data_IF_387210779951
#
_entry.id   IF_387210779951
#
_cell.length_a   1.000
_cell.length_b   1.000
_cell.length_c   1.000
_cell.angle_alpha   90.00
_cell.angle_beta   90.00
_cell.angle_gamma   90.00
#
_symmetry.space_group_name_H-M   'P 1'
#
loop_
_entity.id
_entity.type
_entity.pdbx_description
1 polymer ?
#
# COMPACT_ATOMS: atom_id res chain seq x y z
N UNK A 1 25.41 1.83 8.22
CA UNK A 1 25.07 0.75 9.53
C UNK A 1 24.44 -0.71 8.96
N UNK A 2 24.83 -1.73 9.54
CA UNK A 2 24.81 -2.94 8.90
C UNK A 2 23.91 -3.43 10.16
N UNK A 3 22.74 -4.09 10.01
CA UNK A 3 22.11 -4.59 10.88
C UNK A 3 22.28 -6.35 10.90
N UNK A 4 22.47 -6.59 12.14
CA UNK A 4 22.92 -8.64 12.21
C UNK A 4 21.50 -9.32 12.39
N UNK A 5 20.84 -8.74 13.67
CA UNK A 5 19.87 -9.65 13.87
C UNK A 5 18.51 -8.10 14.05
N UNK A 6 17.47 -8.79 14.69
CA UNK A 6 16.41 -8.28 14.81
C UNK A 6 16.07 -7.19 16.37
N UNK A 7 17.34 -7.68 16.87
CA UNK A 7 17.54 -7.05 18.46
C UNK A 7 18.52 -5.60 17.84
N UNK A 8 19.30 -5.82 17.46
CA UNK A 8 20.10 -4.57 16.76
C UNK A 8 19.41 -3.86 16.11
N UNK A 9 18.48 -4.23 15.13
CA UNK A 9 17.75 -3.16 14.86
C UNK A 9 16.72 -2.32 15.29
N UNK A 10 16.08 -2.93 16.23
CA UNK A 10 15.02 -1.88 17.15
C UNK A 10 15.62 -1.21 18.31
N UNK A 11 17.03 -1.32 18.82
CA UNK A 11 18.29 -0.86 18.80
C UNK A 11 18.42 0.71 18.75
N UNK A 12 18.83 0.34 17.30
CA UNK A 12 18.82 1.31 16.21
C UNK A 12 17.90 2.44 15.98
N UNK A 13 16.41 1.78 15.74
CA UNK A 13 15.41 2.44 15.36
C UNK A 13 14.61 2.94 16.60
N UNK A 14 15.37 2.59 17.69
CA UNK A 14 14.90 3.25 18.69
C UNK A 14 15.51 4.47 19.24
N UNK A 15 16.75 4.48 18.96
CA UNK A 15 17.61 5.49 18.90
C UNK A 15 17.49 6.51 17.88
N UNK A 16 17.12 6.23 16.44
CA UNK A 16 16.38 7.53 15.32
C UNK A 16 14.90 7.86 16.21
N UNK A 17 14.47 7.30 16.64
CA UNK A 17 12.91 7.58 17.06
C UNK A 17 13.01 9.18 18.34
N UNK A 18 14.27 8.74 19.24
CA UNK A 18 14.85 9.74 20.06
C UNK A 18 15.65 10.82 19.53
N UNK A 19 15.83 10.32 18.20
CA UNK A 19 17.17 11.31 17.59
C UNK A 19 16.19 13.14 17.62
N UNK A 20 15.01 12.79 17.32
CA UNK A 20 14.44 13.69 16.62
C UNK A 20 12.74 14.40 17.42
N UNK A 21 12.31 15.50 17.27
CA UNK A 21 11.21 15.66 17.73
C UNK A 21 10.28 16.31 16.65
N UNK A 22 8.89 15.34 16.79
CA UNK A 22 7.99 16.01 15.39
C UNK A 22 6.49 15.97 16.78
N UNK A 23 6.03 17.00 15.89
CA UNK A 23 4.88 17.26 16.36
C UNK A 23 3.76 17.87 15.75
N UNK A 24 2.34 17.03 15.52
CA UNK A 24 1.45 16.63 14.70
C UNK A 24 0.19 17.29 15.57
N UNK A 25 0.05 18.53 14.82
CA UNK A 25 -1.59 18.92 15.74
C UNK A 25 -3.16 19.25 14.26
N UNK A 26 -4.07 18.82 14.78
CA UNK A 26 -4.83 18.42 14.04
C UNK A 26 -5.38 19.86 14.21
N UNK A 27 -5.69 20.62 12.85
CA UNK A 27 -5.53 21.72 12.51
C UNK A 27 -7.29 21.87 11.24
N UNK A 28 -8.30 22.75 11.65
CA UNK A 28 -9.17 23.30 11.03
C UNK A 28 -8.58 23.47 9.31
N UNK A 29 -9.01 22.57 8.65
CA UNK A 29 -8.88 22.96 7.29
C UNK A 29 -9.09 24.09 6.72
N UNK A 30 -9.68 25.29 6.36
CA UNK A 30 -9.57 26.61 6.80
C UNK A 30 -8.28 27.21 6.82
N UNK A 31 -7.84 26.31 8.09
CA UNK A 31 -6.80 27.24 8.67
C UNK A 31 -4.99 26.59 8.17
N UNK A 32 -5.54 25.82 7.60
CA UNK A 32 -4.19 25.31 6.58
C UNK A 32 -3.42 26.21 5.95
N UNK A 33 -2.36 26.52 6.46
CA UNK A 33 -1.05 27.23 6.01
C UNK A 33 -0.76 26.84 4.63
N UNK A 34 -0.65 27.71 3.16
CA UNK A 34 -0.93 27.11 1.90
C UNK A 34 -1.63 26.75 1.30
N UNK A 35 -2.77 26.00 1.68
CA UNK A 35 -3.93 24.91 1.30
C UNK A 35 -5.30 26.31 1.28
N UNK A 36 -6.16 25.99 0.23
CA UNK A 36 -7.57 26.97 0.59
C UNK A 36 -8.70 25.92 0.14
N UNK A 37 -10.18 26.48 0.43
CA UNK A 37 -10.93 25.81 -0.40
C UNK A 37 -10.94 26.53 -1.42
N UNK A 38 -10.97 26.06 -2.63
CA UNK A 38 -11.91 27.05 -4.25
C UNK A 38 -13.34 27.09 -3.94
N UNK A 39 -13.52 28.24 -3.52
CA UNK A 39 -15.56 29.16 -3.80
C UNK A 39 -16.31 28.24 -4.76
N UNK A 40 -15.51 28.22 -6.20
CA UNK A 40 -16.69 27.66 -6.88
C UNK A 40 -17.05 26.20 -7.23
N UNK A 41 -15.49 25.63 -6.79
CA UNK A 41 -16.22 24.12 -6.63
C UNK A 41 -15.83 23.55 -5.21
N UNK A 42 -16.08 24.07 -4.05
CA UNK A 42 -15.22 23.24 -2.98
C UNK A 42 -14.24 22.76 -2.55
N UNK A 43 -13.33 22.55 -4.25
CA UNK A 43 -12.65 21.46 -4.02
C UNK A 43 -11.40 22.05 -2.61
N UNK A 44 -10.46 21.16 -2.05
CA UNK A 44 -9.72 21.69 -1.05
C UNK A 44 -8.08 21.57 -1.93
N UNK A 45 -7.09 22.29 -2.22
CA UNK A 45 -6.41 22.70 -3.40
C UNK A 45 -5.20 23.32 -2.56
N UNK A 46 -3.59 22.98 -2.41
CA UNK A 46 -2.42 23.92 -2.76
C UNK A 46 -2.27 25.31 -3.18
N UNK A 47 -2.06 26.35 -2.97
CA UNK A 47 -1.82 27.55 -3.57
C UNK A 47 -0.84 27.37 -4.60
N UNK A 48 0.13 26.73 -4.53
CA UNK A 48 1.11 26.70 -5.59
C UNK A 48 0.48 25.69 -6.79
N UNK A 49 -0.42 25.05 -6.77
CA UNK A 49 -1.19 24.12 -7.61
C UNK A 49 -0.38 22.92 -7.80
N UNK A 50 0.99 22.59 -6.88
CA UNK A 50 1.34 21.23 -6.53
C UNK A 50 0.51 20.69 -5.77
N UNK A 51 1.58 19.49 -5.17
CA UNK A 51 1.27 17.95 -4.01
C UNK A 51 -0.09 17.12 -4.70
N UNK A 52 -1.72 17.83 -3.96
CA UNK A 52 -2.64 16.93 -4.59
C UNK A 52 -3.68 17.94 -3.69
N UNK A 53 -4.67 17.21 -4.42
CA UNK A 53 -6.14 17.76 -4.20
C UNK A 53 -6.80 16.60 -3.68
N UNK A 54 -8.47 17.38 -2.83
CA UNK A 54 -9.76 16.82 -2.99
C UNK A 54 -10.37 17.17 -3.70
N UNK A 55 -10.67 16.09 -4.36
CA UNK A 55 -11.85 16.61 -5.20
C UNK A 55 -13.56 15.61 -5.20
N UNK A 56 -14.70 16.22 -5.32
CA UNK A 56 -15.33 14.86 -5.59
C UNK A 56 -15.43 13.94 -6.66
N UNK A 57 -15.83 12.78 -6.88
CA UNK A 57 -15.96 11.76 -7.21
C UNK A 57 -17.47 11.01 -7.08
N UNK A 58 -18.22 10.71 -8.33
CA UNK A 58 -19.31 10.53 -8.70
C UNK A 58 -18.53 8.61 -9.54
N UNK A 59 -19.49 7.84 -8.91
CA UNK A 59 -18.61 6.38 -8.95
C UNK A 59 -20.09 5.68 -9.23
N UNK A 60 -20.21 5.17 -10.50
CA UNK A 60 -21.78 3.79 -10.83
C UNK A 60 -21.26 2.99 -11.74
N UNK A 61 -21.87 2.16 -11.96
CA UNK A 61 -22.08 1.30 -12.47
C UNK A 61 -22.40 1.70 -13.78
N UNK A 62 -22.00 0.80 -14.88
CA UNK A 62 -22.69 0.79 -16.51
C UNK A 62 -24.10 0.37 -16.57
N UNK A 63 -25.01 -0.29 -15.42
CA UNK A 63 -26.48 -0.76 -15.20
C UNK A 63 -27.09 0.23 -15.12
N UNK A 64 -28.88 0.67 -15.81
CA UNK A 64 -28.99 1.88 -15.67
C UNK A 64 -29.49 1.78 -14.21
N UNK A 65 -29.87 0.87 -13.49
CA UNK A 65 -30.42 0.89 -12.23
C UNK A 65 -29.09 0.09 -10.82
N UNK A 66 -27.93 0.47 -11.43
CA UNK A 66 -26.77 0.17 -10.69
C UNK A 66 -26.74 1.02 -9.99
N UNK A 67 -26.17 0.77 -8.03
CA UNK A 67 -25.85 2.04 -7.61
C UNK A 67 -24.77 2.87 -8.10
N UNK A 68 -25.00 4.00 -7.48
CA UNK A 68 -24.25 5.17 -7.67
C UNK A 68 -24.20 6.20 -6.47
N UNK A 69 -22.72 6.16 -5.96
CA UNK A 69 -22.88 6.85 -5.35
C UNK A 69 -21.62 8.51 -5.36
N UNK A 70 -21.53 9.15 -4.70
CA UNK A 70 -20.30 10.15 -4.52
C UNK A 70 -19.41 10.18 -3.10
N UNK A 71 -18.43 10.41 -3.54
CA UNK A 71 -17.00 10.42 -2.41
C UNK A 71 -16.24 11.70 -2.40
N UNK A 72 -15.77 12.43 -1.24
CA UNK A 72 -14.50 12.79 -1.51
C UNK A 72 -13.44 12.02 -2.24
N UNK A 73 -12.24 12.06 -3.16
CA UNK A 73 -11.30 11.59 -3.34
C UNK A 73 -9.79 12.40 -3.53
N UNK A 74 -9.18 11.79 -3.13
CA UNK A 74 -7.61 12.46 -3.30
C UNK A 74 -7.03 12.50 -5.03
N UNK A 75 -6.92 13.35 -5.44
CA UNK A 75 -6.16 13.69 -7.03
C UNK A 75 -4.83 14.18 -6.94
N UNK A 76 -4.11 13.50 -6.90
CA UNK A 76 -2.54 13.61 -7.04
C UNK A 76 -2.01 13.11 -8.87
N UNK A 77 -2.25 12.86 -10.04
CA UNK A 77 -1.54 13.14 -11.02
C UNK A 77 0.11 12.97 -11.18
N UNK A 78 0.95 13.23 -9.71
CA UNK A 78 2.35 12.65 -10.05
C UNK A 78 2.41 11.22 -9.60
N UNK A 79 3.42 11.02 -10.47
CA UNK A 79 4.21 9.47 -10.18
C UNK A 79 5.00 9.93 -9.31
N UNK A 80 5.31 8.89 -8.19
CA UNK A 80 6.84 9.21 -7.15
C UNK A 80 7.90 8.15 -7.64
N UNK A 81 8.68 7.69 -7.41
CA UNK A 81 9.51 6.75 -6.75
C UNK A 81 9.59 6.09 -5.31
N UNK A 82 9.20 4.89 -5.54
CA UNK A 82 9.44 4.07 -4.35
C UNK A 82 10.57 2.92 -4.69
N UNK A 83 11.89 2.93 -3.74
CA UNK A 83 12.95 2.38 -4.76
C UNK A 83 13.78 1.93 -3.67
N UNK A 84 13.69 0.11 -3.23
CA UNK A 84 14.49 -0.38 -2.32
C UNK A 84 16.33 -0.71 -2.74
N UNK A 85 17.31 -0.37 -2.82
CA UNK A 85 18.11 -1.15 -3.15
C UNK A 85 18.57 -2.23 -2.26
N UNK A 86 19.03 -2.95 -2.88
CA UNK A 86 19.43 -4.50 -2.52
C UNK A 86 21.14 -4.42 -2.93
N UNK A 87 21.94 -4.67 -1.73
CA UNK A 87 23.65 -5.08 -1.40
C UNK A 87 23.62 -6.61 -1.02
N UNK A 88 24.56 -7.69 -1.73
CA UNK A 88 24.78 -8.55 -1.06
C UNK A 88 26.10 -8.68 -0.46
N UNK A 89 25.71 -8.94 0.85
CA UNK A 89 26.88 -8.79 2.38
C UNK A 89 26.81 -10.53 2.63
N UNK A 90 28.19 -11.14 2.71
CA UNK A 90 28.45 -11.91 3.26
C UNK A 90 27.38 -13.62 2.31
N UNK A 91 26.84 -13.43 1.15
CA UNK A 91 26.04 -14.46 0.49
C UNK A 91 24.54 -13.97 1.25
N UNK A 92 24.45 -12.78 1.69
CA UNK A 92 22.89 -12.76 2.01
C UNK A 92 22.11 -11.17 1.28
N UNK A 93 21.43 -10.93 0.60
CA UNK A 93 20.91 -9.98 0.32
C UNK A 93 20.49 -9.42 1.59
N UNK A 94 21.20 -8.03 1.61
CA UNK A 94 20.56 -6.67 2.15
C UNK A 94 19.97 -5.44 1.51
N UNK A 95 18.89 -5.13 2.19
CA UNK A 95 17.96 -4.32 1.78
C UNK A 95 18.32 -2.90 2.40
N UNK A 96 18.45 -2.10 2.01
CA UNK A 96 18.99 -0.36 2.37
C UNK A 96 17.65 0.62 2.82
N UNK A 97 17.33 0.45 4.16
CA UNK A 97 16.10 0.60 4.66
C UNK A 97 16.12 2.34 4.96
N UNK A 98 15.01 2.87 5.55
CA UNK A 98 15.14 4.28 5.75
C UNK A 98 14.68 4.09 6.98
N UNK A 99 14.67 4.99 8.36
CA UNK A 99 13.50 5.31 9.42
C UNK A 99 12.93 6.59 8.69
N UNK A 100 11.97 6.40 8.56
CA UNK A 100 11.50 7.81 7.64
C UNK A 100 10.21 8.26 8.68
N UNK A 101 9.85 9.34 9.58
CA UNK A 101 9.05 10.01 9.84
C UNK A 101 7.77 10.29 8.66
N UNK A 102 6.60 10.22 9.07
CA UNK A 102 5.28 10.90 8.00
C UNK A 102 3.96 11.30 9.32
N UNK A 103 4.00 12.21 9.13
CA UNK A 103 2.49 12.75 9.92
C UNK A 103 1.65 12.06 10.25
N UNK A 104 1.29 10.79 9.07
CA UNK A 104 0.07 10.49 9.58
C UNK A 104 0.09 8.80 9.82
N UNK A 105 1.53 8.56 10.39
CA UNK A 105 2.18 7.23 10.80
C UNK A 105 1.79 6.86 12.02
N UNK A 106 0.65 5.99 12.63
CA UNK A 106 0.68 5.49 13.92
C UNK A 106 1.58 6.19 15.13
N UNK A 107 2.49 5.67 14.42
CA UNK A 107 3.55 5.81 15.59
C UNK A 107 5.00 6.71 15.21
N UNK A 108 4.32 7.70 14.27
CA UNK A 108 5.18 8.42 13.84
C UNK A 108 6.64 7.82 12.99
N UNK A 109 7.00 7.00 13.33
CA UNK A 109 8.65 6.68 12.41
C UNK A 109 8.25 5.55 12.11
N UNK A 110 8.16 5.50 10.82
CA UNK A 110 8.05 3.86 10.54
C UNK A 110 9.45 3.19 9.34
N UNK A 111 9.72 1.87 9.06
CA UNK A 111 10.63 1.99 7.92
C UNK A 111 10.16 2.04 6.57
N UNK A 112 10.62 2.67 5.72
CA UNK A 112 10.28 2.91 4.55
C UNK A 112 11.04 2.70 3.73
N UNK A 113 11.31 2.58 1.98
CA UNK A 113 12.33 2.00 1.06
C UNK A 113 13.40 3.44 1.55
N UNK A 114 14.52 2.87 0.28
CA UNK A 114 15.67 3.71 0.33
C UNK A 114 15.16 4.59 -0.14
N UNK A 115 14.25 5.17 -0.93
CA UNK A 115 13.70 6.25 -1.92
C UNK A 115 12.25 6.21 -1.85
N UNK A 116 11.65 7.08 -0.71
CA UNK A 116 10.28 7.64 -1.06
C UNK A 116 9.87 8.97 -1.43
N UNK A 117 9.93 9.22 -2.84
CA UNK A 117 9.97 11.22 -2.95
C UNK A 117 9.11 10.95 -4.13
N UNK A 118 8.26 12.20 -4.17
CA UNK A 118 7.06 12.54 -5.13
C UNK A 118 8.38 13.31 -6.48
N UNK A 119 7.42 13.16 -7.78
CA UNK A 119 8.21 13.72 -8.63
C UNK A 119 8.81 15.28 -8.44
N UNK A 120 7.45 16.22 -7.64
CA UNK A 120 7.57 17.13 -7.68
C UNK A 120 9.25 17.57 -6.81
N UNK A 121 9.59 16.86 -5.76
CA UNK A 121 10.41 16.60 -4.70
C UNK A 121 11.83 16.42 -5.42
N UNK A 122 12.25 15.08 -6.22
CA UNK A 122 13.27 14.51 -6.88
C UNK A 122 13.77 15.73 -8.27
N UNK A 123 12.44 16.25 -8.88
CA UNK A 123 13.35 17.05 -9.49
C UNK A 123 13.38 18.59 -9.13
N UNK A 124 14.05 18.73 -7.62
CA UNK A 124 14.15 20.10 -7.35
C UNK A 124 13.02 21.09 -7.22
N UNK A 125 12.16 20.94 -7.72
CA UNK A 125 11.26 22.48 -8.53
C UNK A 125 11.04 23.46 -6.88
N UNK A 126 11.40 22.88 -5.91
CA UNK A 126 11.13 23.76 -4.59
C UNK A 126 12.96 23.95 -3.56
N UNK A 127 13.79 24.08 -4.97
CA UNK A 127 15.12 23.80 -4.58
C UNK A 127 15.56 23.76 -3.15
N UNK A 128 14.84 22.19 -2.87
CA UNK A 128 15.25 21.51 -1.50
C UNK A 128 16.47 20.82 -1.81
N UNK A 129 17.17 19.91 -0.79
CA UNK A 129 18.05 19.13 -0.70
C UNK A 129 18.14 17.68 -1.80
N UNK A 130 18.78 18.04 -2.38
CA UNK A 130 19.26 16.39 -2.98
C UNK A 130 18.03 14.76 -2.39
N UNK A 131 17.36 14.17 -2.58
CA UNK A 131 16.51 12.93 -2.43
C UNK A 131 17.76 11.98 -2.13
N UNK A 132 18.47 11.22 -1.03
CA UNK A 132 19.57 10.43 -1.17
C UNK A 132 19.10 9.41 -2.12
N UNK A 133 20.04 8.64 -2.61
CA UNK A 133 19.78 7.47 -3.61
C UNK A 133 19.50 7.58 -4.31
N UNK A 134 18.97 8.50 -4.94
CA UNK A 134 17.94 8.49 -6.05
C UNK A 134 18.42 8.47 -7.36
N UNK A 135 19.84 8.63 -7.39
CA UNK A 135 20.34 8.21 -9.03
C UNK A 135 20.07 7.11 -9.29
N UNK A 136 20.19 6.16 -8.28
CA UNK A 136 20.00 4.55 -8.59
C UNK A 136 19.11 3.76 -9.16
N UNK A 137 17.83 4.75 -8.86
CA UNK A 137 16.60 4.75 -9.35
C UNK A 137 16.01 5.05 -10.84
N UNK A 138 16.76 6.60 -10.87
CA UNK A 138 16.47 7.14 -11.75
C UNK A 138 17.38 6.95 -13.53
N UNK A 139 18.53 6.58 -12.94
CA UNK A 139 19.63 6.55 -13.98
C UNK A 139 20.57 5.70 -13.57
N UNK A 140 20.44 3.89 -12.98
CA UNK A 140 20.94 2.96 -12.88
C UNK A 140 22.11 3.03 -13.64
N UNK A 141 23.59 2.82 -12.87
CA UNK A 141 25.00 2.70 -13.63
C UNK A 141 25.54 1.27 -13.93
N UNK A 142 26.66 1.31 -14.32
CA UNK A 142 26.60 -0.04 -14.58
C UNK A 142 27.30 -1.17 -13.40
N UNK A 143 27.15 -0.83 -12.12
CA UNK A 143 27.32 -1.32 -11.12
C UNK A 143 26.06 -2.03 -10.10
N UNK A 144 24.91 -1.25 -11.20
CA UNK A 144 23.73 -1.72 -10.62
C UNK A 144 22.58 -2.59 -11.76
N UNK A 145 21.47 -3.34 -10.97
CA UNK A 145 20.99 -4.38 -11.94
C UNK A 145 19.51 -3.78 -11.29
N UNK A 146 18.69 -3.71 -12.42
CA UNK A 146 17.48 -3.44 -12.38
C UNK A 146 16.28 -5.15 -11.69
N UNK A 147 15.89 -5.37 -11.06
CA UNK A 147 15.04 -6.76 -10.41
C UNK A 147 13.59 -6.58 -11.09
N UNK A 148 13.20 -5.77 -10.59
CA UNK A 148 11.95 -5.15 -10.42
C UNK A 148 11.53 -3.66 -10.77
N UNK A 149 10.77 -3.65 -11.37
CA UNK A 149 10.23 -1.58 -12.02
C UNK A 149 8.62 -1.46 -12.57
N UNK A 150 8.06 -0.99 -12.06
CA UNK A 150 6.58 -1.22 -12.57
C UNK A 150 5.66 -0.22 -11.67
N UNK A 151 4.56 0.60 -12.49
CA UNK A 151 3.87 1.57 -12.23
C UNK A 151 2.80 0.74 -11.46
N UNK A 152 2.51 0.40 -9.46
CA UNK A 152 1.89 0.96 -8.82
C UNK A 152 0.69 0.96 -8.77
N UNK A 153 -0.63 0.59 -8.51
CA UNK A 153 -1.72 1.16 -8.18
C UNK A 153 -1.43 1.63 -6.55
N UNK A 154 -2.47 2.87 -6.42
CA UNK A 154 -2.23 2.90 -4.17
C UNK A 154 -3.82 2.73 -4.49
N UNK A 155 -4.15 2.96 -3.00
CA UNK A 155 -5.74 2.65 -2.54
C UNK A 155 -7.03 3.35 -3.90
N UNK A 156 -7.36 2.37 -4.39
CA UNK A 156 -8.58 2.95 -5.06
C UNK A 156 -9.99 3.43 -4.71
N UNK A 157 -10.08 3.00 -3.17
CA UNK A 157 -10.81 3.45 -2.24
C UNK A 157 -10.98 5.23 -1.68
N UNK A 158 -9.58 5.85 -1.79
CA UNK A 158 -8.92 6.90 -1.53
C UNK A 158 -8.66 7.78 -2.39
N UNK A 159 -7.89 6.67 -4.03
CA UNK A 159 -7.18 8.34 -4.65
C UNK A 159 -7.72 7.94 -6.06
N UNK A 160 -7.77 8.91 -7.29
CA UNK A 160 -8.17 8.71 -8.29
C UNK A 160 -6.96 8.28 -9.38
N UNK A 161 -6.86 7.18 -9.20
CA UNK A 161 -5.63 6.60 -10.38
C UNK A 161 -4.69 6.99 -10.18
N UNK A 162 -3.80 7.11 -8.82
CA UNK A 162 -2.83 7.12 -8.34
C UNK A 162 -2.04 6.05 -8.54
N UNK A 163 -0.49 6.32 -9.01
CA UNK A 163 0.71 5.35 -9.11
C UNK A 163 1.99 5.72 -8.60
N UNK A 164 2.80 4.92 -8.31
CA UNK A 164 4.04 4.91 -8.11
C UNK A 164 4.73 4.27 -8.86
N UNK A 165 6.11 4.29 -9.14
CA UNK A 165 7.23 3.69 -9.61
C UNK A 165 7.82 2.89 -8.37
N UNK A 166 7.43 1.57 -8.68
CA UNK A 166 8.25 0.78 -7.56
C UNK A 166 9.29 -0.07 -8.03
N UNK A 167 10.28 0.45 -7.56
CA UNK A 167 11.75 -0.55 -8.07
C UNK A 167 12.60 -0.90 -7.10
N UNK A 168 13.16 -1.72 -7.57
CA UNK A 168 13.99 -3.15 -6.88
C UNK A 168 15.54 -2.91 -7.63
N UNK A 169 16.78 -2.11 -6.71
CA UNK A 169 17.53 -2.27 -7.60
C UNK A 169 18.96 -2.96 -6.74
N UNK A 170 19.79 -3.85 -7.62
CA UNK A 170 20.42 -4.37 -6.77
C UNK A 170 22.22 -3.51 -7.06
N UNK A 171 22.36 -3.06 -6.23
CA UNK A 171 23.82 -2.51 -6.24
C UNK A 171 25.35 -3.66 -5.84
N UNK A 172 26.33 -3.45 -6.98
CA UNK A 172 27.37 -3.85 -6.44
C UNK A 172 28.31 -2.64 -5.97
N UNK A 173 28.24 -1.47 -6.42
CA UNK A 173 28.92 -0.50 -5.37
C UNK A 173 29.04 -0.05 -3.97
N UNK A 174 29.57 0.79 -3.71
CA UNK A 174 30.40 1.23 -2.38
C UNK A 174 29.13 2.25 -1.91
N UNK A 175 28.61 2.16 -0.74
CA UNK A 175 27.16 3.08 -0.60
C UNK A 175 27.92 3.72 0.85
N UNK A 176 28.02 5.01 0.68
CA UNK A 176 28.00 5.79 1.71
C UNK A 176 26.13 5.68 2.69
N UNK A 177 26.51 5.10 3.89
CA UNK A 177 25.02 5.07 4.73
C UNK A 177 24.78 6.06 5.25
N UNK A 178 24.00 7.02 4.92
CA UNK A 178 23.79 7.98 6.16
C UNK A 178 23.16 7.26 7.48
N UNK A 179 22.46 8.38 8.76
CA UNK A 179 22.19 7.77 10.15
C UNK A 179 20.85 7.10 9.75
N UNK A 180 19.66 8.21 9.14
CA UNK A 180 18.53 7.44 9.23
C UNK A 180 18.82 5.93 8.10
N UNK A 181 19.46 5.59 7.65
CA UNK A 181 19.59 4.38 6.76
C UNK A 181 19.93 2.83 7.59
N UNK A 182 20.09 2.32 7.42
CA UNK A 182 20.35 0.64 7.64
C UNK A 182 20.33 -0.26 6.35
N UNK A 183 21.01 -1.23 6.39
CA UNK A 183 21.61 -2.41 5.50
C UNK A 183 20.83 -3.50 6.42
N UNK A 184 19.62 -3.97 6.08
CA UNK A 184 18.70 -4.78 6.53
C UNK A 184 18.67 -6.34 6.08
N UNK A 185 19.26 -7.20 6.53
CA UNK A 185 19.27 -8.68 5.94
C UNK A 185 18.00 -9.30 5.84
N UNK A 186 17.84 -9.92 4.52
CA UNK A 186 16.65 -10.46 3.94
C UNK A 186 15.51 -11.50 5.02
N UNK A 187 15.96 -12.23 6.13
CA UNK A 187 15.60 -13.02 6.70
C UNK A 187 15.26 -12.15 8.35
N UNK A 188 15.77 -10.90 8.48
CA UNK A 188 15.80 -10.12 9.86
C UNK A 188 14.17 -8.80 9.27
N UNK A 189 14.21 -8.64 7.72
CA UNK A 189 12.88 -7.98 7.06
C UNK A 189 11.68 -8.74 7.29
N UNK A 190 12.41 -10.48 7.17
CA UNK A 190 10.53 -11.13 6.99
C UNK A 190 10.37 -11.03 8.84
N UNK A 191 11.34 -11.36 9.81
CA UNK A 191 10.58 -10.80 11.22
C UNK A 191 10.20 -9.54 11.23
N UNK A 192 10.80 -8.55 10.61
CA UNK A 192 10.49 -7.17 10.53
C UNK A 192 8.48 -7.08 10.17
N UNK A 193 8.53 -7.67 9.37
CA UNK A 193 7.21 -7.34 8.80
C UNK A 193 6.17 -8.13 9.78
N UNK A 194 6.83 -8.73 10.31
CA UNK A 194 5.31 -9.30 11.40
C UNK A 194 5.14 -8.51 12.92
N UNK A 195 6.12 -7.39 12.64
CA UNK A 195 5.64 -6.25 13.96
C UNK A 195 4.50 -5.10 13.12
N UNK A 196 3.26 -4.80 14.68
CA UNK A 196 2.68 -4.18 13.93
C UNK A 196 3.27 -2.35 13.86
N UNK A 197 2.65 -2.38 12.55
CA UNK A 197 2.85 -1.18 12.27
C UNK A 197 4.56 -0.24 11.76
N UNK A 198 5.15 -1.24 11.97
CA UNK A 198 6.74 -1.25 11.83
C UNK A 198 7.26 -0.72 10.76
N UNK A 199 7.18 -1.52 9.13
CA UNK A 199 7.57 -1.69 8.31
C UNK A 199 6.23 -1.09 7.42
N UNK A 200 6.26 0.12 6.75
CA UNK A 200 5.21 1.28 6.08
C UNK A 200 4.95 0.77 4.66
N UNK A 201 3.72 1.13 4.10
CA UNK A 201 3.18 0.69 2.97
C UNK A 201 4.05 0.54 1.57
N UNK A 202 4.53 1.58 1.63
CA UNK A 202 5.61 2.07 0.48
C UNK A 202 6.49 1.09 0.36
N UNK A 203 7.42 0.78 1.59
CA UNK A 203 7.82 -0.90 1.84
C UNK A 203 7.13 -2.14 1.61
N UNK A 204 5.86 -2.21 1.97
CA UNK A 204 5.55 -3.55 1.70
C UNK A 204 5.49 -4.29 0.01
N UNK A 205 4.49 -2.83 -0.37
CA UNK A 205 4.54 -2.85 -1.90
C UNK A 205 5.61 -2.89 -2.76
N UNK A 206 6.55 -2.50 -2.81
CA UNK A 206 8.05 -2.58 -3.17
C UNK A 206 8.48 -4.15 -2.89
N UNK A 207 8.24 -4.35 -2.06
CA UNK A 207 8.97 -5.96 -1.03
C UNK A 207 7.97 -7.00 -1.63
N UNK A 208 6.43 -6.38 -2.12
CA UNK A 208 5.51 -7.85 -2.86
C UNK A 208 6.82 -7.73 -4.26
N UNK A 209 7.51 -7.23 -4.99
CA UNK A 209 8.21 -7.55 -6.25
C UNK A 209 9.89 -7.91 -5.97
N UNK A 210 10.14 -7.99 -5.09
CA UNK A 210 11.65 -8.69 -4.85
C UNK A 210 12.12 -9.98 -5.71
N UNK A 211 12.72 -10.28 -5.98
CA UNK A 211 13.31 -11.77 -6.47
C UNK A 211 13.01 -12.60 -5.42
N UNK A 212 12.47 -14.06 -6.07
CA UNK A 212 12.71 -15.07 -4.90
C UNK A 212 14.23 -14.99 -5.25
N UNK A 213 14.99 -16.04 -4.18
CA UNK A 213 16.22 -15.68 -3.50
C UNK A 213 16.89 -16.75 -4.28
N UNK A 214 18.03 -16.75 -4.99
CA UNK A 214 18.57 -17.74 -5.68
C UNK A 214 19.91 -18.73 -4.57
N UNK A 215 18.66 -19.55 -4.53
CA UNK A 215 19.10 -20.15 -3.53
C UNK A 215 20.54 -21.17 -3.96
N UNK A 216 21.51 -21.36 -3.05
CA UNK A 216 22.71 -21.86 -3.17
C UNK A 216 22.32 -23.31 -3.80
N UNK A 217 23.09 -22.96 -4.99
CA UNK A 217 22.81 -24.79 -5.87
C UNK A 217 21.48 -25.18 -6.00
N UNK A 218 21.76 -25.06 -7.56
CA UNK A 218 20.87 -26.08 -8.62
C UNK A 218 19.81 -26.73 -7.22
N UNK A 219 18.71 -26.03 -7.74
CA UNK A 219 17.23 -26.38 -7.38
C UNK A 219 17.25 -27.42 -8.42
N UNK A 220 17.16 -28.71 -8.47
CA UNK A 220 17.02 -30.26 -9.25
C UNK A 220 15.53 -29.44 -10.02
N UNK A 221 15.63 -29.12 -11.25
CA UNK A 221 14.80 -29.20 -12.41
C UNK A 221 13.13 -28.58 -11.77
N UNK A 222 13.56 -26.84 -11.83
CA UNK A 222 11.97 -26.41 -11.29
C UNK A 222 10.86 -27.75 -11.01
N UNK A 223 10.22 -28.14 -10.47
CA UNK A 223 9.03 -28.75 -10.35
C UNK A 223 8.37 -28.37 -10.92
N UNK A 224 7.35 -28.85 -11.99
CA UNK A 224 6.35 -28.34 -12.55
C UNK A 224 5.12 -27.63 -12.12
N UNK A 225 4.84 -26.53 -12.41
CA UNK A 225 3.69 -25.94 -11.38
C UNK A 225 2.46 -26.86 -11.80
N UNK A 226 1.96 -26.98 -10.60
CA UNK A 226 0.09 -27.53 -10.97
C UNK A 226 -0.74 -26.26 -10.08
N UNK A 227 -1.08 -25.36 -11.25
CA UNK A 227 -2.17 -24.39 -10.85
C UNK A 227 -3.38 -25.16 -11.44
N UNK A 228 -4.41 -24.72 -10.45
CA UNK A 228 -6.03 -25.26 -10.44
C UNK A 228 -6.04 -24.73 -11.69
N UNK A 229 -5.83 -23.10 -11.94
CA UNK A 229 -5.75 -22.73 -13.40
C UNK A 229 -4.72 -22.05 -14.37
N UNK A 230 -4.35 -22.55 -15.34
CA UNK A 230 -3.42 -21.82 -16.23
C UNK A 230 -3.84 -20.83 -16.36
N UNK A 231 -2.23 -19.89 -17.08
CA UNK A 231 -2.27 -18.83 -17.18
C UNK A 231 -3.65 -17.84 -18.21
N UNK A 232 -3.92 -18.87 -18.91
CA UNK A 232 -4.73 -18.23 -20.58
C UNK A 232 -6.30 -18.27 -19.38
N UNK A 233 -6.54 -19.48 -18.81
CA UNK A 233 -8.03 -19.82 -17.47
C UNK A 233 -7.98 -17.90 -17.00
N UNK A 234 -6.99 -17.35 -15.92
CA UNK A 234 -6.80 -16.39 -15.00
C UNK A 234 -7.03 -15.91 -15.90
N UNK A 235 -6.37 -15.07 -17.43
CA UNK A 235 -6.38 -14.02 -18.32
C UNK A 235 -7.56 -13.90 -18.43
N UNK A 236 -8.47 -14.98 -18.88
CA UNK A 236 -9.96 -15.12 -19.67
C UNK A 236 -10.93 -14.89 -18.75
N UNK A 237 -10.50 -15.28 -17.16
CA UNK A 237 -11.19 -14.65 -15.89
C UNK A 237 -11.22 -13.34 -15.57
N UNK A 238 -10.31 -12.86 -15.57
CA UNK A 238 -9.64 -11.34 -15.41
C UNK A 238 -10.67 -10.49 -16.27
N UNK A 239 -10.02 -10.71 -17.27
CA UNK A 239 -10.80 -9.87 -18.74
C UNK A 239 -12.43 -9.79 -18.72
N UNK A 240 -12.61 -10.73 -17.98
CA UNK A 240 -13.98 -11.12 -18.64
C UNK A 240 -14.74 -10.16 -16.81
N UNK A 241 -13.84 -10.42 -15.96
CA UNK A 241 -14.11 -9.49 -14.54
C UNK A 241 -14.04 -7.52 -15.08
N UNK A 242 -13.35 -7.61 -16.04
CA UNK A 242 -13.00 -6.28 -16.26
C UNK A 242 -14.34 -5.63 -17.35
N UNK A 243 -14.66 -6.50 -17.62
CA UNK A 243 -15.85 -6.22 -18.76
C UNK A 243 -16.80 -5.73 -18.15
N UNK A 244 -17.31 -7.23 -17.01
CA UNK A 244 -18.10 -6.68 -16.03
C UNK A 244 -18.60 -5.68 -15.41
N UNK A 245 -17.55 -5.27 -14.51
CA UNK A 245 -17.22 -3.94 -13.36
C UNK A 245 -16.83 -3.14 -14.24
N UNK A 246 -17.00 -2.67 -15.33
CA UNK A 246 -16.31 -1.37 -15.97
C UNK A 246 -17.45 -0.78 -15.42
N UNK A 247 -16.67 0.48 -14.85
CA UNK A 247 -17.33 2.09 -13.92
C UNK A 247 -17.57 3.15 -14.65
N UNK A 248 -18.85 3.77 -14.42
CA UNK A 248 -18.80 4.97 -14.67
C UNK A 248 -18.37 6.20 -13.97
N UNK A 249 -17.07 6.82 -14.18
CA UNK A 249 -16.77 7.49 -13.50
C UNK A 249 -16.65 9.25 -13.73
N UNK A 250 -16.93 9.85 -13.10
CA UNK A 250 -16.81 11.53 -13.27
C UNK A 250 -16.35 12.59 -11.83
N UNK A 251 -15.43 13.06 -12.38
CA UNK A 251 -14.80 13.96 -11.30
C UNK A 251 -15.90 14.85 -11.18
N UNK A 252 -16.44 15.25 -10.45
CA UNK A 252 -17.53 16.32 -10.23
C UNK A 252 -16.70 17.39 -8.83
N UNK A 253 -17.60 18.81 -8.62
CA UNK A 253 -16.95 19.44 -7.87
C UNK A 253 -17.20 18.76 -6.41
N UNK A 254 -16.15 18.71 -5.26
CA UNK A 254 -16.55 18.44 -4.11
C UNK A 254 -17.72 19.36 -3.41
N UNK A 255 -18.01 20.34 -3.63
CA UNK A 255 -19.07 21.15 -3.26
C UNK A 255 -20.85 19.79 -3.40
N UNK A 256 -20.85 19.14 -4.34
CA UNK A 256 -21.85 18.40 -5.13
C UNK A 256 -21.55 17.03 -4.73
N UNK A 257 -20.72 16.53 -4.11
CA UNK A 257 -20.76 15.66 -3.18
C UNK A 257 -21.45 15.38 -1.97
N UNK A 258 -22.78 14.24 -2.37
CA UNK A 258 -23.76 14.03 -1.79
C UNK A 258 -23.35 13.30 -0.73
N UNK A 259 -24.29 13.23 0.80
CA UNK A 259 -23.62 12.62 1.99
C UNK A 259 -22.80 12.78 2.50
N UNK A 260 -22.15 13.74 2.73
CA UNK A 260 -20.93 14.29 2.80
C UNK A 260 -20.89 15.87 3.03
N UNK A 261 -20.34 15.85 4.25
CA UNK A 261 -20.46 17.74 4.94
C UNK A 261 -19.93 17.97 5.16
N UNK A 262 -19.19 19.41 5.61
CA UNK A 262 -18.45 19.91 5.86
C UNK A 262 -19.15 20.36 7.49
N UNK A 263 -17.91 19.97 8.54
CA UNK A 263 -17.90 20.32 9.74
C UNK A 263 -17.60 20.95 10.32
N UNK A 264 -18.57 22.26 10.64
CA UNK A 264 -18.05 24.09 10.85
C UNK A 264 -17.24 24.14 12.00
N UNK A 265 -17.59 23.51 12.78
CA UNK A 265 -17.05 23.29 14.48
C UNK A 265 -15.40 23.04 14.16
N UNK A 266 -15.35 21.73 13.48
CA UNK A 266 -13.94 21.36 13.81
C UNK A 266 -12.92 21.53 12.25
N UNK A 267 -14.07 22.09 11.31
CA UNK A 267 -13.18 22.11 10.00
C UNK A 267 -12.81 20.69 9.51
N UNK A 268 -13.62 19.90 9.47
CA UNK A 268 -13.28 18.90 8.84
C UNK A 268 -14.65 18.42 7.93
N UNK A 269 -14.12 17.47 7.01
CA UNK A 269 -14.96 16.90 5.66
C UNK A 269 -15.91 15.41 6.14
N UNK A 270 -17.04 15.16 6.31
CA UNK A 270 -17.15 14.11 6.84
C UNK A 270 -18.68 13.63 6.42
N UNK A 271 -18.90 12.00 6.46
CA UNK A 271 -19.86 11.55 5.67
C UNK A 271 -21.22 11.92 6.83
N UNK A 272 -22.15 11.92 7.02
CA UNK A 272 -24.11 12.30 7.24
C UNK A 272 -23.60 10.73 8.32
N UNK A 273 -22.89 9.98 8.24
CA UNK A 273 -23.41 8.79 8.63
C UNK A 273 -22.36 8.67 10.01
N UNK A 274 -21.29 9.55 9.82
CA UNK A 274 -19.70 9.17 10.25
C UNK A 274 -19.01 7.59 9.99
N UNK A 275 -19.30 7.23 8.72
CA UNK A 275 -18.98 6.33 8.65
C UNK A 275 -17.62 6.46 7.10
N UNK A 276 -16.88 5.15 6.73
CA UNK A 276 -15.85 5.59 5.62
C UNK A 276 -14.77 6.11 6.06
N UNK A 277 -14.68 7.45 6.30
CA UNK A 277 -13.39 8.35 6.26
C UNK A 277 -13.89 9.78 6.97
N UNK A 278 -12.87 10.70 6.82
CA UNK A 278 -12.43 11.68 7.25
C UNK A 278 -11.48 12.43 6.26
N UNK A 279 -11.87 13.98 5.86
CA UNK A 279 -11.07 14.75 5.66
C UNK A 279 -10.33 16.07 6.54
N UNK A 280 -9.44 15.79 7.26
CA UNK A 280 -8.54 16.53 8.29
C UNK A 280 -7.59 17.70 8.14
N UNK A 281 -7.54 18.52 8.58
CA UNK A 281 -6.35 19.29 8.38
C UNK A 281 -4.94 18.35 9.38
N UNK A 282 -3.83 18.90 9.02
CA UNK A 282 -2.56 18.67 10.38
C UNK A 282 -1.87 19.82 9.99
N UNK A 283 -1.01 20.59 10.59
CA UNK A 283 0.09 21.29 10.92
C UNK A 283 1.06 20.64 11.99
N UNK A 284 2.05 19.85 11.37
CA UNK A 284 3.29 19.03 11.22
C UNK A 284 4.77 20.39 11.31
N UNK A 285 5.44 20.38 12.60
CA UNK A 285 6.71 19.95 13.10
C UNK A 285 8.01 19.55 13.08
N UNK A 286 8.84 19.59 12.56
CA UNK A 286 9.57 18.51 12.47
C UNK A 286 11.17 19.00 12.05
N UNK A 287 12.02 18.78 13.89
CA UNK A 287 13.47 19.56 13.44
C UNK A 287 14.03 18.94 12.65
N UNK A 288 14.00 17.62 12.08
CA UNK A 288 14.99 17.13 11.67
C UNK A 288 14.78 17.00 10.04
N UNK A 289 14.04 18.09 9.15
CA UNK A 289 13.46 18.42 8.30
C UNK A 289 14.07 19.50 7.49
N UNK A 290 14.62 19.57 6.45
CA UNK A 290 15.23 21.16 5.73
C UNK A 290 13.39 22.31 5.80
N UNK A 291 12.50 21.38 5.76
CA UNK A 291 11.31 21.99 5.66
C UNK A 291 11.01 21.69 7.57
N UNK A 292 11.10 22.63 8.47
CA UNK A 292 11.01 22.69 9.63
C UNK A 292 9.37 22.49 10.38
N UNK A 293 8.48 23.22 9.35
CA UNK A 293 7.38 23.39 9.22
C UNK A 293 6.41 23.24 7.98
N UNK A 294 4.94 22.34 8.39
CA UNK A 294 4.31 22.77 6.55
C UNK A 294 2.71 22.25 7.89
N UNK A 295 2.00 22.96 6.64
CA UNK A 295 0.16 22.20 7.09
C UNK A 295 -0.08 21.51 5.62
N UNK A 296 -1.03 20.51 6.22
CA UNK A 296 -1.54 19.79 4.52
C UNK A 296 -2.76 19.03 5.30
N UNK A 297 -3.85 19.07 4.34
CA UNK A 297 -4.99 17.73 4.51
C UNK A 297 -4.58 16.82 4.69
N UNK A 298 -5.34 15.90 5.23
CA UNK A 298 -5.01 13.83 5.59
C UNK A 298 -6.34 13.60 5.29
N UNK A 299 -6.75 12.39 4.82
CA UNK A 299 -7.68 11.14 4.60
C UNK A 299 -7.48 10.50 5.75
N UNK A 300 -8.46 10.46 7.11
CA UNK A 300 -8.98 9.59 8.42
C UNK A 300 -9.89 9.13 8.24
N UNK A 301 -9.58 7.57 7.89
CA UNK A 301 -10.36 6.36 7.93
C UNK A 301 -11.24 6.39 9.25
N UNK A 302 -12.74 5.80 9.51
CA UNK A 302 -13.23 5.57 10.19
C UNK A 302 -13.08 4.31 10.95
N UNK A 303 -12.48 3.99 11.92
CA UNK A 303 -12.28 2.04 12.34
C UNK A 303 -10.91 1.19 11.46
N UNK A 304 -10.80 0.65 12.03
CA UNK A 304 -9.92 -0.55 11.49
C UNK A 304 -10.41 -1.41 10.25
N UNK A 305 -9.76 -1.79 9.06
CA UNK A 305 -10.45 -2.15 7.86
C UNK A 305 -9.83 -3.80 8.45
N UNK A 306 -10.56 -4.36 7.80
CA UNK A 306 -9.56 -5.77 7.46
C UNK A 306 -9.47 -6.43 6.07
N UNK A 307 -8.10 -7.07 6.06
CA UNK A 307 -7.59 -7.51 4.64
C UNK A 307 -7.37 -8.93 4.64
N UNK A 308 -7.60 -10.20 4.27
CA UNK A 308 -7.61 -10.88 4.11
C UNK A 308 -7.12 -11.88 2.82
N UNK A 309 -6.19 -12.86 2.89
CA UNK A 309 -6.16 -14.11 1.92
C UNK A 309 -6.66 -14.94 2.99
N UNK A 310 -7.47 -15.98 1.99
CA UNK A 310 -7.73 -17.26 2.21
C UNK A 310 -6.81 -18.25 1.11
N UNK A 311 -5.92 -19.16 2.12
CA UNK A 311 -5.05 -19.98 1.32
C UNK A 311 -5.76 -21.42 1.49
N UNK A 312 -4.81 -22.14 0.24
CA UNK A 312 -5.69 -23.62 0.26
C UNK A 312 -3.94 -24.49 -0.09
N UNK A 313 -4.14 -25.81 -0.01
CA UNK A 313 -3.32 -26.58 -0.95
C UNK A 313 -4.33 -26.99 -1.79
N UNK A 314 -3.86 -26.74 -3.16
CA UNK A 314 -4.47 -27.81 -4.27
C UNK A 314 -3.36 -28.12 -4.96
N UNK A 315 -3.71 -29.41 -5.89
CA UNK A 315 -2.71 -30.21 -6.17
C UNK A 315 -1.61 -30.42 -5.86
N UNK A 316 -1.01 -30.05 -4.54
CA UNK A 316 0.25 -29.93 -4.00
C UNK A 316 1.07 -28.65 -3.99
N UNK A 317 0.05 -27.52 -4.22
CA UNK A 317 0.70 -26.34 -4.06
C UNK A 317 -0.45 -25.33 -3.37
N UNK A 318 0.05 -24.29 -2.77
CA UNK A 318 -0.43 -23.31 -1.84
C UNK A 318 -0.99 -22.36 -3.05
N UNK A 319 -1.82 -22.13 -2.79
CA UNK A 319 -3.25 -21.35 -3.62
C UNK A 319 -3.87 -20.08 -2.78
N UNK A 320 -3.94 -18.70 -3.43
CA UNK A 320 -4.37 -17.69 -2.55
C UNK A 320 -6.05 -17.46 -3.75
N UNK A 321 -7.08 -17.12 -2.45
CA UNK A 321 -7.95 -16.90 -2.88
C UNK A 321 -8.34 -15.70 -3.31
N UNK A 322 -7.78 -15.06 -4.69
CA UNK A 322 -8.20 -13.73 -5.20
C UNK A 322 -9.04 -13.69 -5.30
N UNK A 323 -9.85 -12.03 -5.38
CA UNK A 323 -10.79 -11.15 -5.66
C UNK A 323 -10.31 -9.95 -7.36
N UNK A 324 -11.31 -10.55 -7.84
CA UNK A 324 -11.34 -9.43 -9.03
C UNK A 324 -11.85 -7.99 -8.39
N UNK A 325 -11.79 -6.96 -8.00
CA UNK A 325 -11.70 -6.26 -6.79
C UNK A 325 -12.21 -4.84 -8.09
N UNK A 326 -13.72 -4.20 -7.84
CA UNK A 326 -13.63 -3.05 -8.34
C UNK A 326 -13.31 -1.38 -7.65
N UNK A 327 -12.80 -0.59 -7.24
CA UNK A 327 -12.99 0.50 -6.51
C UNK A 327 -13.07 1.85 -7.09
N UNK A 328 -13.60 3.05 -6.52
CA UNK A 328 -14.00 4.06 -7.62
C UNK A 328 -13.14 4.83 -8.14
N UNK A 329 -11.72 4.85 -7.81
CA UNK A 329 -10.39 5.08 -8.37
C UNK A 329 -9.25 4.44 -9.04
N UNK A 330 -9.89 2.99 -8.48
CA UNK A 330 -8.74 2.04 -9.37
C UNK A 330 -8.91 2.32 -10.91
N UNK A 331 -7.22 2.48 -11.84
CA UNK A 331 -6.97 2.98 -12.49
C UNK A 331 -7.84 1.96 -14.14
N UNK A 332 -8.12 0.54 -13.85
CA UNK A 332 -8.25 -0.11 -15.07
C UNK A 332 -9.53 -1.01 -14.67
N UNK A 333 -10.52 -0.23 -14.32
CA UNK A 333 -12.04 -0.93 -13.69
C UNK A 333 -11.83 -2.05 -12.48
N UNK A 334 -10.96 -3.47 -12.41
CA UNK A 334 -10.66 -4.04 -11.65
C UNK A 334 -9.08 -4.41 -11.36
N UNK A 335 -8.85 -4.50 -10.20
CA UNK A 335 -7.41 -5.12 -9.41
C UNK A 335 -7.53 -6.61 -8.95
N UNK A 336 -6.88 -7.23 -9.03
CA UNK A 336 -6.79 -8.68 -8.10
C UNK A 336 -6.35 -7.78 -6.54
N UNK A 337 -7.58 -8.28 -5.64
CA UNK A 337 -7.65 -7.46 -4.40
C UNK A 337 -7.57 -9.31 -3.76
N UNK A 338 -7.17 -9.28 -2.21
CA UNK A 338 -7.08 -10.15 -1.35
C UNK A 338 -8.19 -11.03 -1.19
N UNK A 339 -8.82 -11.88 -0.60
CA UNK A 339 -9.81 -12.57 -0.39
C UNK A 339 -10.77 -11.63 0.31
N UNK A 340 -10.21 -10.65 1.20
CA UNK A 340 -11.48 -9.66 2.03
C UNK A 340 -10.23 -8.33 2.00
N UNK A 341 -11.47 -7.28 1.91
CA UNK A 341 -10.59 -6.25 1.46
C UNK A 341 -12.08 -5.47 2.31
N UNK A 342 -12.36 -4.80 3.28
CA UNK A 342 -13.30 -3.85 3.72
C UNK A 342 -13.10 -3.62 5.06
N UNK A 343 -13.77 -2.57 5.56
CA UNK A 343 -13.40 -2.08 6.67
C UNK A 343 -15.53 -2.53 7.30
N UNK A 344 -15.37 -3.50 8.42
CA UNK A 344 -16.61 -3.97 9.09
C UNK A 344 -17.69 -2.61 9.37
N UNK A 345 -17.01 -1.95 10.43
CA UNK A 345 -17.32 -0.89 10.84
C UNK A 345 -18.30 0.05 10.00
N UNK A 346 -18.06 0.01 8.12
CA UNK A 346 -18.71 0.83 6.92
C UNK A 346 -20.18 0.07 6.65
N UNK A 347 -19.94 -1.00 7.47
CA UNK A 347 -21.53 -2.11 7.05
C UNK A 347 -22.16 -1.65 7.73
N UNK A 348 -23.51 -1.37 6.98
CA UNK A 348 -25.06 -0.64 7.86
C UNK A 348 -25.53 -1.77 9.03
N UNK A 349 -26.10 -1.57 9.95
CA UNK A 349 -27.06 -2.95 10.27
C UNK A 349 -27.76 -3.56 9.63
N UNK A 350 -27.52 -4.91 9.51
CA UNK A 350 -28.39 -5.79 8.34
C UNK A 350 -28.10 -5.35 7.11
N UNK A 351 -27.07 -5.18 6.40
CA UNK A 351 -26.51 -4.93 5.49
C UNK A 351 -25.95 -6.29 5.11
N UNK A 352 -26.12 -6.96 3.62
CA UNK A 352 -25.47 -8.30 3.26
C UNK A 352 -23.90 -8.13 3.72
N UNK A 353 -23.09 -8.75 4.20
CA UNK A 353 -21.62 -8.67 4.59
C UNK A 353 -21.07 -9.52 3.26
N UNK A 354 -19.93 -8.50 2.88
CA UNK A 354 -19.04 -9.45 1.65
C UNK A 354 -18.56 -10.98 2.09
N UNK A 355 -18.15 -11.52 1.14
CA UNK A 355 -18.24 -12.72 0.70
C UNK A 355 -17.09 -13.30 1.57
N UNK A 356 -16.68 -14.16 2.49
CA UNK A 356 -15.28 -14.81 3.11
C UNK A 356 -15.43 -13.78 4.36
N UNK A 357 -16.13 -12.73 4.60
CA UNK A 357 -16.00 -11.20 6.06
C UNK A 357 -15.90 -12.17 7.23
N UNK A 358 -17.12 -13.24 7.55
CA UNK A 358 -17.69 -14.08 8.16
C UNK A 358 -16.42 -15.40 8.81
N UNK A 359 -15.87 -15.68 7.57
CA UNK A 359 -14.91 -16.82 7.50
C UNK A 359 -13.94 -16.25 8.04
N UNK A 360 -13.30 -15.10 7.85
CA UNK A 360 -11.90 -14.08 8.06
C UNK A 360 -12.41 -13.91 9.75
N UNK A 361 -13.54 -13.38 10.20
CA UNK A 361 -13.61 -12.63 11.43
C UNK A 361 -13.76 -13.81 12.42
N UNK A 362 -14.57 -15.08 12.21
CA UNK A 362 -14.51 -15.84 12.92
C UNK A 362 -13.48 -17.08 12.74
N UNK A 363 -12.26 -16.91 12.33
CA UNK A 363 -11.00 -17.89 12.43
C UNK A 363 -10.83 -18.47 13.28
N UNK A 364 -10.36 -19.81 13.63
CA UNK A 364 -10.06 -20.42 14.94
C UNK A 364 -8.20 -19.73 14.64
N UNK A 365 -7.86 -20.21 15.86
CA UNK A 365 -6.46 -19.92 16.10
C UNK A 365 -5.61 -20.53 15.27
N UNK A 366 -5.49 -21.85 15.27
CA UNK A 366 -5.04 -22.87 14.46
C UNK A 366 -4.67 -22.69 12.78
N UNK A 367 -6.03 -21.62 12.17
CA UNK A 367 -6.74 -21.21 10.54
C UNK A 367 -5.34 -20.06 10.48
N UNK A 368 -5.04 -19.56 11.82
CA UNK A 368 -4.26 -18.08 11.28
C UNK A 368 -2.67 -18.68 11.48
N UNK A 369 -2.51 -18.28 10.02
CA UNK A 369 -0.63 -18.03 9.35
C UNK A 369 0.06 -17.15 9.40
N UNK A 370 -0.95 -15.89 9.05
CA UNK A 370 -0.28 -14.44 9.52
C UNK A 370 -1.10 -13.63 10.37
N UNK A 371 -1.10 -12.80 11.23
CA UNK A 371 -1.54 -12.00 11.82
C UNK A 371 -0.88 -10.32 12.17
N UNK A 372 -1.30 -9.64 11.43
CA UNK A 372 -0.56 -8.10 12.05
C UNK A 372 -1.16 -7.17 11.40
N UNK A 373 -1.22 -6.00 12.21
CA UNK A 373 -1.84 -4.58 12.01
C UNK A 373 -0.94 -3.72 11.35
N UNK A 374 -1.20 -3.62 9.98
CA UNK A 374 -0.08 -1.88 9.34
C UNK A 374 -1.05 -1.28 9.13
N UNK A 375 -0.03 -0.14 9.02
CA UNK A 375 -0.91 1.40 8.64
C UNK A 375 -0.53 1.38 7.19
N UNK A 376 -1.29 2.20 6.28
CA UNK A 376 -1.49 3.12 4.80
C UNK A 376 0.10 4.05 4.97
N UNK A 377 0.13 5.19 3.82
CA UNK A 377 1.34 5.93 3.81
C UNK A 377 0.91 6.76 4.32
N UNK A 378 1.51 6.96 5.59
CA UNK A 378 1.19 8.41 6.52
C UNK A 378 1.62 9.80 5.63
N UNK A 379 2.01 10.12 4.34
CA UNK A 379 2.02 11.21 3.83
C UNK A 379 0.99 11.10 3.68
N UNK A 380 -0.14 10.46 3.63
CA UNK A 380 -1.43 11.07 3.21
C UNK A 380 -2.64 11.33 3.72
N UNK A 381 -2.25 9.67 4.99
CA UNK A 381 -3.66 8.80 5.38
C UNK A 381 -3.18 9.25 6.70
N UNK A 382 -4.23 9.85 7.94
CA UNK A 382 -3.94 9.77 9.33
C UNK A 382 -4.01 8.41 10.04
N UNK A 383 -3.48 7.61 10.52
CA UNK A 383 -4.21 6.54 11.41
C UNK A 383 -4.49 5.67 10.51
N UNK A 384 -4.63 5.62 9.30
CA UNK A 384 -5.20 4.53 8.28
C UNK A 384 -4.80 3.18 8.80
N UNK A 385 -5.17 2.08 9.18
CA UNK A 385 -4.63 0.78 10.20
C UNK A 385 -5.79 0.11 9.22
N UNK A 386 -4.92 -1.09 8.87
CA UNK A 386 -5.80 -2.61 8.40
C UNK A 386 -5.21 -3.74 9.53
N UNK A 387 -5.94 -4.74 10.26
CA UNK A 387 -5.64 -6.36 9.93
C UNK A 387 -5.37 -7.07 9.31
N UNK A 388 -4.19 -7.31 9.17
CA UNK A 388 -3.66 -7.99 7.46
C UNK A 388 -3.77 -9.72 7.89
N UNK A 389 -4.44 -10.65 7.59
CA UNK A 389 -4.39 -11.78 7.35
C UNK A 389 -3.90 -12.80 6.79
N UNK A 390 -3.66 -13.55 6.96
CA UNK A 390 -3.57 -15.10 6.07
C UNK A 390 -4.21 -16.29 6.83
N UNK A 391 -5.09 -16.85 5.90
CA UNK A 391 -5.89 -17.90 6.79
C UNK A 391 -5.34 -19.49 6.17
N UNK A 392 -5.56 -20.29 6.86
CA UNK A 392 -6.00 -21.53 6.31
C UNK A 392 -7.22 -22.03 6.31
N UNK A 393 -7.89 -21.87 4.77
CA UNK A 393 -9.20 -22.64 4.47
C UNK A 393 -9.07 -23.50 4.02
N UNK A 394 -8.50 -24.48 4.23
CA UNK A 394 -8.99 -26.25 3.61
C UNK A 394 -10.17 -26.57 3.71
N UNK A 395 -11.14 -25.60 4.48
CA UNK A 395 -12.46 -25.99 4.49
C UNK A 395 -13.19 -25.04 3.71
N UNK A 396 -12.75 -24.26 2.94
CA UNK A 396 -13.06 -23.53 1.83
C UNK A 396 -13.15 -24.36 0.48
N UNK A 397 -14.34 -24.17 -0.25
CA UNK A 397 -14.75 -25.06 -1.61
C UNK A 397 -13.93 -24.65 -2.39
N UNK A 398 -13.48 -25.28 -3.39
CA UNK A 398 -12.67 -24.96 -4.82
C UNK A 398 -13.68 -23.98 -5.37
N UNK A 399 -14.97 -24.49 -5.66
CA UNK A 399 -16.06 -23.50 -6.49
C UNK A 399 -16.04 -22.43 -6.18
N UNK A 400 -16.05 -21.30 -6.16
CA UNK A 400 -16.08 -20.25 -5.95
C UNK A 400 -17.11 -18.95 -6.42
N UNK A 401 -17.29 -17.90 -5.93
CA UNK A 401 -18.02 -16.72 -6.41
C UNK A 401 -17.31 -16.19 -7.77
N UNK A 402 -18.02 -15.69 -8.89
CA UNK A 402 -17.28 -15.20 -10.17
C UNK A 402 -16.34 -14.12 -10.06
N UNK A 403 -16.32 -13.47 -9.12
CA UNK A 403 -15.45 -12.37 -8.79
C UNK A 403 -14.49 -12.95 -7.80
N UNK A 404 -14.19 -14.44 -7.95
CA UNK A 404 -12.92 -14.94 -7.29
C UNK A 404 -12.63 -16.08 -7.90
N UNK A 405 -10.98 -16.54 -8.17
CA UNK A 405 -9.99 -17.30 -8.41
C UNK A 405 -9.32 -17.91 -7.86
N UNK A 406 -8.85 -19.14 -7.53
CA UNK A 406 -7.68 -19.97 -7.15
C UNK A 406 -6.34 -19.11 -7.75
N UNK A 407 -5.49 -18.70 -7.44
CA UNK A 407 -3.96 -18.53 -7.60
C UNK A 407 -2.99 -19.04 -7.01
N UNK A 408 -2.30 -19.60 -7.60
CA UNK A 408 -1.03 -19.73 -6.37
C UNK A 408 -0.12 -18.83 -6.71
N UNK A 409 0.62 -18.39 -5.09
CA UNK A 409 1.21 -17.59 -4.98
C UNK A 409 2.10 -17.09 -5.93
N UNK A 410 2.54 -18.09 -6.99
CA UNK A 410 4.11 -17.97 -7.67
C UNK A 410 3.16 -16.80 -8.51
N UNK A 411 1.79 -17.48 -9.07
CA UNK A 411 1.12 -16.68 -10.31
C UNK A 411 1.17 -15.57 -9.78
N UNK A 412 1.09 -14.99 -8.50
CA UNK A 412 0.47 -13.87 -7.70
C UNK A 412 1.87 -12.68 -7.86
N UNK A 413 2.92 -13.52 -7.65
CA UNK A 413 3.85 -13.01 -7.59
C UNK A 413 4.18 -12.65 -9.13
N UNK A 414 3.89 -13.37 -10.34
CA UNK A 414 4.30 -13.03 -11.29
C UNK A 414 3.32 -11.71 -11.86
N UNK A 415 1.85 -11.44 -11.34
CA UNK A 415 1.25 -10.63 -11.27
C UNK A 415 1.60 -9.18 -10.75
N UNK A 416 1.98 -9.52 -9.69
CA UNK A 416 2.06 -8.53 -9.01
C UNK A 416 3.84 -7.74 -9.50
N UNK A 417 4.44 -8.22 -10.43
CA UNK A 417 5.54 -7.96 -10.75
C UNK A 417 4.86 -6.76 -12.47
N UNK A 418 3.47 -6.69 -12.65
CA UNK A 418 3.38 -5.82 -13.82
C UNK A 418 2.41 -5.06 -13.11
N UNK A 419 2.42 -3.98 -13.86
CA UNK A 419 1.55 -2.95 -13.39
C UNK A 419 0.11 -2.60 -13.02
N UNK A 420 -0.64 -2.30 -12.37
CA UNK A 420 -1.83 -2.32 -12.63
C UNK A 420 -3.04 -3.71 -12.60
N UNK A 421 -2.31 -4.57 -11.96
CA UNK A 421 -2.66 -5.78 -11.80
C UNK A 421 -2.83 -6.62 -10.26
N UNK A 422 -2.21 -5.84 -9.48
CA UNK A 422 -2.50 -6.33 -8.52
C UNK A 422 -2.64 -5.17 -7.65
N UNK A 423 -3.88 -5.05 -6.65
CA UNK A 423 -4.01 -3.53 -5.31
C UNK A 423 -2.81 -3.87 -4.15
N UNK A 424 -2.61 -2.39 -3.87
CA UNK A 424 -1.88 -2.40 -3.03
C UNK A 424 -2.04 -2.92 -1.53
N UNK A 425 -3.30 -3.92 -1.38
CA UNK A 425 -3.19 -4.45 0.16
C UNK A 425 -3.14 -5.84 -0.28
N UNK A 426 -3.41 -6.42 -1.56
CA UNK A 426 -2.74 -7.98 -2.02
C UNK A 426 -1.26 -7.64 -2.22
N UNK A 427 -0.96 -6.47 -2.56
CA UNK A 427 0.84 -6.64 -2.36
C UNK A 427 1.09 -6.78 -1.13
N UNK A 428 0.75 -5.36 -0.16
CA UNK A 428 0.98 -5.86 1.25
C UNK A 428 1.07 -7.48 1.77
N UNK A 429 -0.06 -8.07 1.85
CA UNK A 429 -0.32 -9.47 1.88
C UNK A 429 0.67 -10.59 0.90
N UNK A 430 0.92 -10.00 -0.46
CA UNK A 430 2.01 -10.76 -0.97
C UNK A 430 3.52 -10.80 -0.42
N UNK A 431 3.76 -9.44 0.40
CA UNK A 431 5.12 -9.14 0.92
C UNK A 431 4.94 -10.16 2.37
N UNK A 432 4.28 -10.07 2.91
CA UNK A 432 4.17 -11.26 4.43
C UNK A 432 4.40 -12.68 3.83
N UNK A 433 3.12 -13.23 2.87
CA UNK A 433 3.09 -14.37 2.50
C UNK A 433 4.47 -14.87 2.28
N UNK A 434 5.25 -14.18 1.45
CA UNK A 434 6.26 -14.52 0.56
C UNK A 434 7.14 -15.17 2.06
N UNK A 435 6.59 -14.84 2.76
CA UNK A 435 7.97 -15.41 4.58
C UNK A 435 7.39 -16.31 4.89
N UNK A 436 5.84 -16.79 4.85
CA UNK A 436 5.56 -18.49 5.58
C UNK A 436 6.36 -19.52 5.01
N UNK A 437 6.51 -20.52 5.77
CA UNK A 437 6.54 -21.21 5.62
C UNK A 437 5.84 -22.14 4.25
N UNK A 438 6.39 -22.91 3.14
CA UNK A 438 5.16 -23.67 2.40
C UNK A 438 5.15 -22.42 1.68
N UNK A 439 5.15 -21.08 1.76
CA UNK A 439 4.42 -20.35 0.61
C UNK A 439 5.35 -19.34 -0.39
N UNK A 440 6.82 -19.76 -0.78
CA UNK A 440 7.29 -19.09 -1.44
C UNK A 440 8.81 -18.78 -0.20
N UNK A 441 8.98 -18.96 1.11
CA UNK A 441 10.37 -18.79 1.79
C UNK A 441 11.07 -19.83 1.55
N UNK A 442 12.08 -20.17 1.01
CA UNK A 442 13.06 -20.83 1.07
C UNK A 442 13.82 -21.58 2.77
N UNK A 443 13.21 -22.99 3.36
CA UNK A 443 13.67 -22.69 4.79
C UNK A 443 15.13 -22.67 4.64
#
# INVERSE_FOLDING_TARGET
MRITDTAGFHAWFAERGAAHRYRITRTPLHDLEGWYTDPASGDVRHRSGRFFSIEGLRYGRQEPDGPAWTQPIIRQPETGVLGVLIKWFDGVPHLLMQAKMEPGNINTLQLSPTVQATFSNYTRVHRGSPVRYIDHFLTPGAGDRVHYDALQSEQGSWFLGKRNRNIVVETTGEIPVHEDFCWVPRPVMAELLRVDNLVNMDSRTVLAGLPDDPGEGSVPRRAVEKPLHDTAALLHWFTGAKVRHRPERMTIPLSRVGGWRRDDDRGEIVHETGRYFRIIGVDVEADSREVTSWSQPMLAPVGRGVVAFVSKEIHGERHLLVQARAEAGTFDAVELGPTVQCNPGNLPDGAPRPPYLDTVLTARPEQVLFDTVHSEEGGRFYHAENRYLVLDGDDVPVDVPEDYTWMTVRQLTRAGRIGNLVDVEARTLLACVRTLPDHGASR
#
